data_IF_454205890159
#
_entry.id   IF_454205890159
#
_cell.length_a   1.000
_cell.length_b   1.000
_cell.length_c   1.000
_cell.angle_alpha   90.00
_cell.angle_beta   90.00
_cell.angle_gamma   90.00
#
_symmetry.space_group_name_H-M   'P 1'
#
loop_
_entity.id
_entity.type
_entity.pdbx_description
1 polymer ?
#
# COMPACT_ATOMS: atom_id res chain seq x y z
N UNK A 1 18.71 34.25 7.54
CA UNK A 1 17.12 33.68 6.91
C UNK A 1 17.32 32.20 6.27
N UNK A 2 16.69 31.30 6.91
CA UNK A 2 17.11 29.89 6.69
C UNK A 2 16.48 29.69 5.31
N UNK A 3 16.98 28.47 4.41
CA UNK A 3 17.07 28.37 2.99
C UNK A 3 15.89 27.16 2.75
N UNK A 4 15.08 26.95 2.52
CA UNK A 4 14.38 25.97 1.54
C UNK A 4 14.64 25.63 -0.27
N UNK A 5 14.72 23.96 0.66
CA UNK A 5 15.40 23.22 -0.79
C UNK A 5 13.78 22.76 -1.09
N UNK A 6 13.47 22.35 -2.33
CA UNK A 6 12.18 21.69 -2.86
C UNK A 6 12.84 20.99 -3.58
N UNK A 7 12.12 19.66 -3.83
CA UNK A 7 11.94 18.48 -4.75
C UNK A 7 10.48 18.49 -5.27
N UNK A 8 10.70 19.17 -6.34
CA UNK A 8 9.35 19.13 -7.40
C UNK A 8 8.86 18.76 -8.69
N UNK A 9 8.65 18.13 -9.29
CA UNK A 9 7.88 16.38 -8.94
C UNK A 9 8.98 15.65 -8.19
N UNK A 10 8.40 14.75 -7.13
CA UNK A 10 8.73 13.38 -6.88
C UNK A 10 9.00 12.62 -8.06
N UNK A 11 9.83 11.46 -8.19
CA UNK A 11 9.88 10.77 -9.20
C UNK A 11 9.84 9.47 -8.81
N UNK A 12 8.78 8.47 -9.68
CA UNK A 12 8.97 7.01 -9.55
C UNK A 12 7.95 6.89 -8.57
N UNK A 13 6.59 7.76 -8.30
CA UNK A 13 6.01 7.25 -7.35
C UNK A 13 4.37 7.09 -8.04
N UNK A 14 3.14 6.23 -7.71
CA UNK A 14 2.08 7.08 -7.81
C UNK A 14 1.50 8.12 -7.22
N UNK A 15 0.92 9.31 -7.97
CA UNK A 15 0.30 10.51 -8.10
C UNK A 15 1.14 11.70 -7.83
N UNK A 16 0.66 12.37 -7.49
CA UNK A 16 1.19 13.69 -7.39
C UNK A 16 1.80 14.75 -6.09
N UNK A 17 3.25 14.83 -6.07
CA UNK A 17 3.65 15.24 -4.59
C UNK A 17 4.89 15.88 -4.74
N UNK A 18 5.10 16.63 -3.74
CA UNK A 18 6.72 17.35 -3.83
C UNK A 18 7.19 17.47 -2.21
N UNK A 19 8.38 17.49 -2.10
CA UNK A 19 8.95 17.64 -0.92
C UNK A 19 9.51 19.17 -0.67
N UNK A 20 9.69 19.17 0.69
CA UNK A 20 10.19 20.97 0.91
C UNK A 20 10.88 20.55 2.04
N UNK A 21 11.90 20.81 2.05
CA UNK A 21 13.61 20.89 3.36
C UNK A 21 13.76 21.98 3.63
N UNK A 22 13.39 22.44 5.28
CA UNK A 22 13.84 23.84 5.63
C UNK A 22 15.27 23.48 6.17
N UNK A 23 15.84 24.34 5.89
CA UNK A 23 17.67 24.43 6.02
C UNK A 23 17.91 25.82 7.32
N UNK A 24 18.39 25.59 8.32
CA UNK A 24 18.73 26.00 9.18
C UNK A 24 19.85 27.48 9.31
N UNK A 25 20.26 28.21 10.06
CA UNK A 25 21.32 28.86 9.60
C UNK A 25 23.09 28.78 9.82
N UNK A 26 23.01 27.51 10.32
CA UNK A 26 23.93 26.41 10.26
C UNK A 26 24.20 25.50 9.07
N UNK A 27 23.33 25.30 7.96
CA UNK A 27 23.06 24.76 6.70
C UNK A 27 22.59 23.66 7.18
N UNK A 28 21.81 22.69 8.06
CA UNK A 28 21.59 21.80 8.56
C UNK A 28 20.20 21.78 8.52
N UNK A 29 19.46 20.24 7.96
CA UNK A 29 17.76 20.10 7.50
C UNK A 29 17.48 20.16 9.02
N UNK A 30 16.14 21.05 9.28
CA UNK A 30 15.40 21.23 10.48
C UNK A 30 14.18 20.21 10.43
N UNK A 31 13.77 21.19 9.46
CA UNK A 31 12.29 20.37 9.08
C UNK A 31 12.51 19.88 7.51
N UNK A 32 10.99 18.94 7.70
CA UNK A 32 11.25 18.14 6.07
C UNK A 32 9.11 18.20 5.85
N UNK A 33 8.93 18.56 5.04
CA UNK A 33 7.15 18.09 4.57
C UNK A 33 6.90 17.47 3.56
N UNK A 34 6.30 16.79 3.18
CA UNK A 34 6.08 15.67 2.34
C UNK A 34 4.25 16.09 1.91
N UNK A 35 4.23 16.80 0.91
CA UNK A 35 2.93 17.47 0.22
C UNK A 35 2.42 16.58 -0.51
N UNK A 36 0.90 16.12 -0.46
CA UNK A 36 0.56 15.71 -1.33
C UNK A 36 -0.48 16.66 -1.86
N UNK A 37 -0.29 16.67 -3.34
CA UNK A 37 -0.76 18.28 -3.94
C UNK A 37 -2.18 18.19 -4.69
N UNK A 38 -2.93 16.55 -4.60
CA UNK A 38 -4.20 16.45 -5.50
C UNK A 38 -5.25 15.91 -4.40
N UNK A 39 -6.36 15.97 -4.88
CA UNK A 39 -7.13 15.79 -4.13
C UNK A 39 -8.33 15.26 -4.81
N UNK A 40 -9.19 14.29 -4.50
CA UNK A 40 -10.23 13.47 -5.21
C UNK A 40 -12.05 12.95 -4.53
N UNK A 41 -12.18 13.57 -3.45
CA UNK A 41 -13.01 13.62 -2.86
C UNK A 41 -13.84 12.55 -2.86
N UNK A 42 -13.56 11.28 -3.04
CA UNK A 42 -14.72 9.91 -3.26
C UNK A 42 -15.32 9.66 -1.81
N UNK A 43 -15.54 10.04 -0.44
CA UNK A 43 -15.60 9.95 0.05
C UNK A 43 -17.37 10.65 -0.21
N UNK A 44 -17.23 12.07 -0.79
CA UNK A 44 -18.56 13.08 -0.88
C UNK A 44 -19.33 12.83 -2.28
N UNK A 45 -18.24 12.14 -2.98
CA UNK A 45 -18.75 11.58 -4.61
C UNK A 45 -19.32 10.26 -4.20
N UNK A 46 -19.91 9.21 -3.45
CA UNK A 46 -20.39 8.57 -3.37
C UNK A 46 -22.16 8.70 -2.30
N UNK A 47 -22.06 9.88 -1.71
CA UNK A 47 -23.27 9.92 -1.03
C UNK A 47 -24.51 10.06 -2.02
N UNK A 48 -25.76 9.68 -1.74
CA UNK A 48 -26.82 9.55 -3.00
C UNK A 48 -26.55 8.37 -3.03
N UNK A 49 -25.82 7.46 -3.61
CA UNK A 49 -25.69 6.54 -4.48
C UNK A 49 -26.08 5.11 -3.76
N UNK A 50 -26.63 4.03 -4.27
CA UNK A 50 -26.93 2.75 -3.75
C UNK A 50 -25.60 1.72 -3.65
N UNK A 51 -25.62 1.45 -2.23
CA UNK A 51 -24.77 0.44 -1.86
C UNK A 51 -23.98 -0.61 -2.74
N UNK A 52 -24.98 -0.85 -3.22
CA UNK A 52 -24.56 -2.23 -4.60
C UNK A 52 -23.66 -1.89 -5.14
N UNK A 53 -23.60 -0.80 -6.04
CA UNK A 53 -22.80 0.51 -6.83
C UNK A 53 -21.20 0.73 -6.40
N UNK A 54 -21.25 0.71 -4.90
CA UNK A 54 -20.06 0.75 -4.25
C UNK A 54 -19.01 -0.11 -4.65
N UNK A 55 -18.27 -1.36 -5.08
CA UNK A 55 -17.22 -1.98 -5.43
C UNK A 55 -17.28 -1.51 -6.25
N UNK A 56 -17.65 -1.52 -7.61
CA UNK A 56 -17.78 -0.94 -8.87
C UNK A 56 -17.39 0.44 -9.03
N UNK A 57 -17.67 1.57 -7.79
CA UNK A 57 -16.97 2.53 -7.95
C UNK A 57 -15.52 3.24 -7.31
N UNK A 58 -15.79 2.20 -5.87
CA UNK A 58 -14.49 2.56 -5.63
C UNK A 58 -13.42 1.69 -6.05
N UNK A 59 -13.29 0.84 -7.01
CA UNK A 59 -11.99 0.24 -7.64
C UNK A 59 -11.57 1.51 -8.67
N UNK A 60 -12.31 2.21 -9.06
CA UNK A 60 -11.69 3.58 -9.68
C UNK A 60 -10.76 4.87 -8.89
N UNK A 61 -10.57 4.42 -7.34
CA UNK A 61 -10.16 4.72 -6.44
C UNK A 61 -8.44 4.85 -7.13
N UNK A 62 -8.13 4.00 -8.00
CA UNK A 62 -7.03 3.49 -8.05
C UNK A 62 -7.04 2.35 -9.39
N UNK A 63 -5.89 3.08 -10.56
CA UNK A 63 -5.67 2.06 -11.14
C UNK A 63 -4.45 0.70 -11.36
N UNK A 64 -3.71 1.04 -9.86
CA UNK A 64 -2.72 0.36 -10.16
C UNK A 64 -3.51 -0.98 -8.67
N UNK A 65 -3.72 -0.70 -7.41
CA UNK A 65 -4.66 -1.59 -6.96
C UNK A 65 -6.18 -1.35 -6.58
N UNK A 66 -6.66 -1.58 -8.34
CA UNK A 66 -8.48 -1.48 -8.01
C UNK A 66 -9.02 -2.47 -7.19
N UNK A 67 -8.43 -4.09 -7.04
CA UNK A 67 -8.98 -4.93 -6.80
C UNK A 67 -8.86 -5.11 -4.89
N UNK A 68 -8.23 -4.04 -4.40
CA UNK A 68 -8.30 -3.91 -2.85
C UNK A 68 -9.23 -2.77 -2.33
N UNK A 69 -9.63 -1.84 -3.61
CA UNK A 69 -10.50 -0.96 -3.33
C UNK A 69 -11.74 -1.64 -3.29
N UNK A 70 -11.96 -2.94 -4.27
CA UNK A 70 -12.94 -3.59 -4.86
C UNK A 70 -13.76 -4.20 -3.90
N UNK A 71 -12.32 -5.09 -3.12
CA UNK A 71 -12.45 -6.28 -1.97
C UNK A 71 -13.02 -5.21 -0.50
N UNK A 72 -12.20 -4.34 -0.21
CA UNK A 72 -12.62 -3.67 1.39
C UNK A 72 -14.21 -3.14 0.75
N UNK A 73 -14.26 -2.87 -0.25
CA UNK A 73 -15.84 -1.98 -0.49
C UNK A 73 -17.17 -2.99 -0.15
N UNK A 74 -16.66 -4.20 -0.94
CA UNK A 74 -17.32 -5.76 -1.55
C UNK A 74 -17.73 -6.07 -0.07
N UNK A 75 -16.62 -6.12 0.97
CA UNK A 75 -16.72 -6.34 2.59
C UNK A 75 -17.85 -5.83 3.34
N UNK A 76 -17.70 -4.26 3.07
CA UNK A 76 -18.41 -3.19 3.62
C UNK A 76 -19.84 -3.38 3.48
N UNK A 77 -20.45 -3.97 2.16
CA UNK A 77 -21.60 -4.25 1.72
C UNK A 77 -22.42 -5.42 1.89
N UNK A 78 -21.30 -6.61 1.71
CA UNK A 78 -21.47 -7.87 2.65
C UNK A 78 -22.19 -7.55 4.70
N UNK A 79 -21.44 -6.53 5.08
CA UNK A 79 -21.60 -6.46 6.75
C UNK A 79 -23.15 -5.47 6.77
N UNK A 80 -23.30 -4.97 5.86
CA UNK A 80 -24.74 -3.80 5.33
C UNK A 80 -25.62 -5.59 5.53
N UNK A 81 -25.30 -6.53 4.35
CA UNK A 81 -26.45 -7.44 4.31
C UNK A 81 -26.33 -8.51 5.57
N UNK A 82 -25.42 -8.40 6.40
CA UNK A 82 -24.84 -9.31 7.61
C UNK A 82 -25.08 -10.54 6.96
N UNK A 83 -24.25 -10.61 6.35
CA UNK A 83 -23.93 -11.91 5.30
C UNK A 83 -22.31 -12.31 5.41
N UNK A 84 -22.28 -13.63 4.95
CA UNK A 84 -21.38 -14.68 4.59
C UNK A 84 -21.27 -14.83 2.96
N UNK A 85 -20.15 -14.69 2.25
CA UNK A 85 -20.03 -15.14 1.12
C UNK A 85 -20.01 -16.71 0.98
N UNK A 86 -20.56 -17.23 0.02
CA UNK A 86 -19.97 -19.01 -0.60
C UNK A 86 -18.69 -19.36 -0.34
N UNK A 87 -18.30 -20.19 0.92
CA UNK A 87 -17.11 -20.84 0.08
C UNK A 87 -15.87 -20.32 -0.56
N UNK A 88 -16.26 -21.08 -1.74
CA UNK A 88 -16.06 -20.69 -2.91
C UNK A 88 -15.23 -19.49 -3.14
N UNK A 89 -16.60 -18.47 -3.68
CA UNK A 89 -16.58 -17.04 -3.82
C UNK A 89 -15.43 -16.73 -2.84
N UNK A 90 -15.41 -17.07 -1.34
CA UNK A 90 -14.56 -16.34 -0.51
C UNK A 90 -12.82 -16.75 -0.72
N UNK A 91 -12.41 -18.22 -1.57
CA UNK A 91 -11.59 -18.17 -1.85
C UNK A 91 -10.52 -17.44 -3.29
N UNK A 92 -11.89 -17.45 -3.99
CA UNK A 92 -11.89 -16.40 -5.17
C UNK A 92 -11.85 -15.39 -5.42
N UNK A 93 -12.08 -14.30 -3.91
CA UNK A 93 -11.78 -13.08 -3.52
C UNK A 93 -10.23 -13.43 -3.05
N UNK A 94 -9.82 -13.83 -2.27
CA UNK A 94 -8.35 -14.40 -1.93
C UNK A 94 -7.48 -14.48 -3.04
N UNK A 95 -7.58 -15.55 -3.75
CA UNK A 95 -6.75 -15.26 -5.06
C UNK A 95 -6.75 -14.11 -5.73
N UNK A 96 -7.93 -13.35 -5.68
CA UNK A 96 -7.71 -11.99 -7.03
C UNK A 96 -6.66 -10.77 -5.77
N UNK A 97 -7.19 -10.82 -4.36
CA UNK A 97 -6.28 -9.74 -3.91
C UNK A 97 -4.24 -10.29 -3.67
N UNK A 98 -4.23 -11.82 -3.49
CA UNK A 98 -3.12 -12.39 -3.61
C UNK A 98 -2.36 -11.76 -5.52
N UNK A 99 -2.79 -11.63 -6.29
CA UNK A 99 -2.71 -11.46 -7.83
C UNK A 99 -2.48 -10.33 -7.37
N UNK A 100 -3.30 -9.35 -7.15
CA UNK A 100 -2.94 -7.72 -6.76
C UNK A 100 -1.77 -7.90 -5.96
N UNK A 101 -1.85 -8.23 -4.96
CA UNK A 101 -0.46 -8.51 -4.45
C UNK A 101 0.79 -8.48 -5.29
N UNK A 102 1.25 -9.88 -6.11
CA UNK A 102 1.84 -9.74 -6.98
C UNK A 102 2.22 -9.07 -8.12
N UNK A 103 1.23 -8.27 -8.72
CA UNK A 103 1.00 -7.37 -9.93
C UNK A 103 1.87 -6.12 -9.12
N UNK A 104 1.36 -5.93 -8.23
CA UNK A 104 1.57 -4.24 -7.46
C UNK A 104 3.30 -4.83 -7.41
N UNK A 105 3.38 -5.13 -5.98
CA UNK A 105 4.88 -5.62 -6.09
C UNK A 105 5.88 -5.73 -6.79
N UNK A 106 5.88 -6.32 -7.81
CA UNK A 106 6.48 -6.25 -9.04
C UNK A 106 6.52 -5.05 -9.68
N UNK A 107 5.25 -3.87 -9.80
CA UNK A 107 5.30 -2.65 -10.43
C UNK A 107 6.35 -2.12 -8.99
N UNK A 108 6.19 -1.98 -7.77
CA UNK A 108 6.73 -1.04 -7.23
C UNK A 108 8.45 -1.52 -6.99
N UNK A 109 8.92 -2.90 -7.47
CA UNK A 109 10.16 -2.92 -7.16
C UNK A 109 10.88 -2.74 -8.11
N UNK A 110 10.22 -3.59 -9.37
CA UNK A 110 10.92 -4.06 -10.73
C UNK A 110 11.25 -2.60 -11.26
N UNK A 111 10.50 -1.68 -11.58
CA UNK A 111 9.78 -0.36 -12.12
C UNK A 111 10.07 0.79 -11.78
N UNK A 112 9.86 0.93 -10.23
CA UNK A 112 9.77 2.28 -9.21
C UNK A 112 10.84 2.05 -8.70
N UNK A 113 11.67 1.43 -8.15
CA UNK A 113 12.59 1.28 -6.97
C UNK A 113 13.82 0.37 -8.03
N UNK A 114 13.63 -0.65 -8.66
CA UNK A 114 15.15 -1.26 -9.20
C UNK A 114 16.36 -0.03 -9.58
N UNK A 115 15.49 0.97 -10.20
CA UNK A 115 16.49 1.74 -10.89
C UNK A 115 17.77 2.16 -9.74
N UNK A 116 17.21 2.55 -8.95
CA UNK A 116 18.09 3.02 -7.56
C UNK A 116 18.96 1.87 -7.15
N UNK A 117 18.84 0.13 -7.10
CA UNK A 117 19.72 -0.72 -6.65
C UNK A 117 20.47 -0.90 -7.83
N UNK A 118 20.05 -0.64 -9.01
CA UNK A 118 20.63 -2.19 -10.25
C UNK A 118 21.73 -0.31 -10.98
N UNK A 119 21.14 0.23 -11.22
CA UNK A 119 22.04 1.79 -11.62
C UNK A 119 22.97 2.37 -10.80
N UNK A 120 22.10 2.20 -9.20
CA UNK A 120 23.02 3.14 -8.22
C UNK A 120 22.38 4.34 -7.70
N UNK A 121 22.47 4.86 -7.00
CA UNK A 121 21.44 5.97 -6.13
C UNK A 121 22.30 7.14 -6.44
N UNK A 122 23.34 7.28 -6.97
CA UNK A 122 24.04 8.51 -7.88
C UNK A 122 24.18 8.54 -8.95
N UNK A 123 23.60 7.26 -10.04
CA UNK A 123 23.65 7.47 -11.38
C UNK A 123 22.99 8.64 -12.13
N UNK A 124 23.40 8.68 -13.11
CA UNK A 124 22.82 9.85 -13.89
C UNK A 124 20.85 9.67 -14.35
N UNK A 125 20.45 10.66 -13.83
CA UNK A 125 18.83 10.20 -13.99
C UNK A 125 18.58 9.83 -15.65
N UNK A 126 19.04 10.11 -16.26
CA UNK A 126 19.53 9.50 -17.93
C UNK A 126 19.12 7.78 -17.99
N UNK A 127 19.80 7.71 -16.94
CA UNK A 127 20.17 6.08 -17.31
C UNK A 127 19.66 5.50 -15.50
N UNK A 128 19.24 6.14 -14.82
CA UNK A 128 17.90 5.70 -13.61
C UNK A 128 17.19 5.56 -14.10
N UNK A 129 16.42 4.44 -15.14
CA UNK A 129 15.28 4.79 -15.34
C UNK A 129 15.36 2.99 -15.47
N UNK A 130 13.84 2.61 -15.74
CA UNK A 130 13.83 1.00 -16.55
C UNK A 130 14.21 0.46 -17.90
N UNK A 131 14.87 1.58 -18.44
CA UNK A 131 15.34 1.34 -20.13
C UNK A 131 16.81 1.17 -19.80
N UNK A 132 17.49 1.90 -18.61
CA UNK A 132 18.21 1.35 -18.05
C UNK A 132 19.08 0.26 -17.43
N UNK A 133 17.94 -0.10 -16.67
CA UNK A 133 17.39 -1.18 -15.97
C UNK A 133 17.79 -2.55 -17.30
N UNK A 134 16.98 -2.33 -18.14
CA UNK A 134 16.74 -3.59 -19.04
C UNK A 134 18.20 -3.94 -20.17
N UNK A 135 18.83 -2.83 -20.22
CA UNK A 135 19.54 -2.70 -21.13
C UNK A 135 21.11 -3.18 -20.04
N UNK A 136 20.83 -2.86 -18.92
CA UNK A 136 22.09 -3.34 -18.04
C UNK A 136 22.20 -5.06 -17.34
N UNK A 137 21.02 -5.20 -16.93
CA UNK A 137 20.33 -6.51 -15.96
C UNK A 137 18.83 -6.91 -16.95
N UNK A 138 18.73 -7.26 -17.88
CA UNK A 138 18.10 -7.71 -18.89
C UNK A 138 17.21 -9.13 -18.36
N UNK A 139 17.81 -10.16 -17.49
CA UNK A 139 17.06 -11.23 -16.94
C UNK A 139 15.89 -11.01 -15.68
N UNK A 140 16.50 -9.37 -14.99
CA UNK A 140 15.76 -8.85 -13.57
C UNK A 140 14.78 -8.49 -14.00
N UNK A 141 15.40 -7.48 -15.19
CA UNK A 141 13.84 -6.29 -15.68
C UNK A 141 12.83 -7.38 -16.37
N UNK A 142 12.84 -8.42 -17.39
CA UNK A 142 12.19 -9.62 -17.69
C UNK A 142 11.44 -10.15 -16.52
N UNK A 143 12.40 -10.58 -15.87
CA UNK A 143 11.35 -11.35 -14.76
C UNK A 143 10.17 -10.44 -13.68
N UNK A 144 10.37 -9.07 -13.81
CA UNK A 144 9.93 -8.25 -13.10
C UNK A 144 8.78 -8.34 -14.12
N UNK A 145 8.60 -7.82 -15.52
CA UNK A 145 7.80 -7.93 -16.59
C UNK A 145 6.73 -9.13 -16.34
N UNK A 146 7.28 -10.37 -15.78
CA UNK A 146 6.69 -11.93 -16.28
C UNK A 146 5.63 -11.35 -14.35
N UNK A 147 6.30 -11.31 -13.81
CA UNK A 147 5.86 -11.69 -12.34
C UNK A 147 4.48 -10.53 -12.33
N UNK A 148 4.59 -8.89 -13.11
CA UNK A 148 3.76 -7.90 -12.89
C UNK A 148 2.73 -8.70 -14.07
N UNK A 149 3.00 -9.51 -15.14
CA UNK A 149 2.09 -10.23 -16.52
C UNK A 149 1.48 -11.24 -15.43
N UNK A 150 1.99 -12.10 -15.04
CA UNK A 150 1.47 -13.38 -14.01
C UNK A 150 0.28 -12.73 -13.24
N UNK A 151 0.16 -12.11 -12.26
CA UNK A 151 -1.09 -11.25 -11.54
C UNK A 151 -1.66 -10.78 -11.94
N UNK A 152 -1.70 -9.76 -12.89
CA UNK A 152 -2.71 -8.97 -14.11
C UNK A 152 -3.47 -10.52 -15.38
N UNK A 153 -3.07 -11.44 -15.35
CA UNK A 153 -3.61 -13.01 -15.98
C UNK A 153 -4.16 -13.33 -15.22
N UNK A 154 -4.06 -14.06 -13.48
CA UNK A 154 -4.44 -14.26 -13.03
C UNK A 154 -6.30 -13.57 -12.60
N UNK A 155 -6.41 -11.59 -12.43
CA UNK A 155 -7.16 -11.20 -12.60
C UNK A 155 -8.10 -11.27 -13.92
N UNK A 156 -7.55 -11.15 -14.77
CA UNK A 156 -7.98 -11.29 -16.20
C UNK A 156 -8.48 -12.53 -16.24
N UNK A 157 -8.29 -13.72 -15.54
CA UNK A 157 -8.78 -15.01 -16.08
C UNK A 157 -10.14 -14.87 -15.30
N UNK A 158 -10.08 -14.57 -13.76
CA UNK A 158 -11.20 -14.36 -13.20
C UNK A 158 -12.29 -13.92 -13.25
N UNK A 159 -11.95 -12.05 -13.71
CA UNK A 159 -12.58 -11.11 -13.50
C UNK A 159 -12.59 -10.71 -14.95
N UNK A 160 -12.54 -10.97 -16.18
CA UNK A 160 -12.24 -11.08 -17.67
C UNK A 160 -11.45 -9.46 -17.64
N UNK A 161 -11.07 -8.52 -17.12
CA UNK A 161 -10.60 -7.40 -17.11
C UNK A 161 -9.22 -7.45 -16.40
N UNK A 162 -8.20 -6.79 -16.98
CA UNK A 162 -6.83 -6.50 -15.69
C UNK A 162 -7.21 -5.29 -14.64
N UNK A 163 -7.72 -4.48 -15.29
CA UNK A 163 -7.86 -3.24 -14.24
C UNK A 163 -9.35 -2.59 -14.38
N UNK A 164 -9.74 -2.63 -13.39
CA UNK A 164 -11.41 -2.24 -12.62
C UNK A 164 -12.25 -3.40 -13.49
N UNK A 165 -11.70 -4.03 -12.49
CA UNK A 165 -12.53 -5.73 -12.84
C UNK A 165 -14.30 -5.45 -12.59
N UNK A 166 -14.40 -5.08 -11.87
CA UNK A 166 -15.96 -5.32 -11.62
C UNK A 166 -16.65 -6.74 -11.35
N UNK A 167 -16.11 -7.09 -11.41
CA UNK A 167 -16.60 -8.97 -11.07
C UNK A 167 -16.87 -9.25 -9.42
N UNK A 168 -15.93 -9.01 -8.66
CA UNK A 168 -16.64 -8.98 -6.70
C UNK A 168 -17.70 -8.14 -6.91
N UNK A 169 -19.08 -8.88 -6.33
CA UNK A 169 -20.10 -8.11 -6.20
C UNK A 169 -20.55 -8.39 -4.34
N UNK A 170 -21.85 -7.92 -3.45
CA UNK A 170 -22.01 -8.02 -2.46
C UNK A 170 -22.67 -9.38 -2.55
N UNK A 171 -21.54 -10.23 -1.45
CA UNK A 171 -22.42 -11.43 -1.34
C UNK A 171 -21.49 -12.72 -1.90
N UNK A 172 -20.75 -12.00 -3.18
CA UNK A 172 -20.50 -12.89 -3.71
C UNK A 172 -18.91 -12.73 -5.10
N UNK A 173 -19.12 -13.25 -6.14
CA UNK A 173 -18.85 -12.76 -7.23
C UNK A 173 -19.39 -13.07 -8.32
N UNK A 174 -19.19 -12.69 -9.82
CA UNK A 174 -20.34 -12.35 -11.03
C UNK A 174 -19.85 -14.27 -11.71
N UNK A 175 -18.80 -14.85 -11.36
CA UNK A 175 -18.95 -16.10 -12.38
C UNK A 175 -18.05 -16.94 -11.54
N UNK A 176 -18.15 -18.63 -11.47
CA UNK A 176 -17.11 -19.11 -10.83
C UNK A 176 -16.43 -19.44 -11.94
N UNK A 177 -14.70 -20.17 -10.97
CA UNK A 177 -13.66 -20.63 -12.11
C UNK A 177 -14.00 -21.85 -12.47
N UNK A 178 -13.65 -21.90 -13.88
CA UNK A 178 -13.63 -23.13 -14.76
C UNK A 178 -12.32 -24.04 -14.58
N UNK A 179 -12.63 -25.05 -14.92
CA UNK A 179 -11.62 -26.33 -14.32
C UNK A 179 -10.53 -25.58 -15.62
N UNK A 180 -10.50 -25.52 -16.63
CA UNK A 180 -9.93 -25.54 -18.10
C UNK A 180 -8.82 -23.79 -17.04
N UNK A 181 -9.52 -23.06 -17.12
CA UNK A 181 -9.01 -21.42 -16.64
C UNK A 181 -8.12 -21.92 -15.51
N UNK A 182 -8.61 -22.80 -14.33
CA UNK A 182 -7.49 -23.34 -12.91
C UNK A 182 -6.42 -23.60 -13.62
N UNK A 183 -6.50 -24.71 -14.30
CA UNK A 183 -5.33 -25.75 -15.08
C UNK A 183 -4.45 -24.56 -15.72
N UNK A 184 -4.60 -24.16 -16.79
CA UNK A 184 -4.03 -22.76 -17.30
C UNK A 184 -3.62 -21.86 -16.33
N UNK A 185 -3.98 -21.27 -15.23
CA UNK A 185 -3.33 -21.01 -14.06
C UNK A 185 -1.89 -21.46 -13.48
N UNK A 186 -2.38 -22.95 -13.00
CA UNK A 186 -1.49 -23.60 -12.12
C UNK A 186 0.22 -24.38 -13.13
N UNK A 187 -0.19 -24.09 -14.70
CA UNK A 187 0.71 -24.22 -15.24
C UNK A 187 1.93 -23.07 -15.32
N UNK A 188 1.55 -21.78 -14.96
CA UNK A 188 2.51 -21.06 -15.27
C UNK A 188 3.33 -21.07 -13.40
N UNK A 189 2.59 -21.67 -12.45
CA UNK A 189 3.41 -21.21 -11.37
C UNK A 189 5.21 -21.54 -10.80
N UNK A 190 5.27 -22.84 -11.16
CA UNK A 190 6.22 -23.19 -11.21
C UNK A 190 7.46 -22.12 -11.79
N UNK A 191 7.24 -21.59 -13.18
CA UNK A 191 8.34 -20.16 -13.70
C UNK A 191 8.50 -19.40 -12.77
N UNK A 192 6.83 -18.27 -12.51
CA UNK A 192 7.14 -17.28 -11.30
C UNK A 192 7.26 -17.44 -10.13
N UNK A 193 6.97 -19.24 -9.58
CA UNK A 193 8.29 -19.20 -8.29
C UNK A 193 9.63 -19.27 -8.48
N UNK A 194 9.94 -19.85 -9.63
CA UNK A 194 11.45 -19.42 -9.87
C UNK A 194 12.34 -17.96 -10.15
N UNK A 195 11.32 -17.42 -11.11
CA UNK A 195 11.96 -16.06 -10.83
C UNK A 195 11.45 -15.01 -9.68
N UNK A 196 10.72 -15.27 -8.62
CA UNK A 196 10.75 -14.66 -7.26
C UNK A 196 11.59 -15.04 -6.76
N UNK A 197 12.24 -16.53 -6.42
CA UNK A 197 13.64 -16.92 -5.99
C UNK A 197 14.67 -16.36 -6.36
N UNK A 198 15.05 -16.01 -8.04
CA UNK A 198 16.17 -15.55 -8.37
C UNK A 198 16.32 -13.72 -7.72
N UNK A 199 14.73 -13.45 -8.02
CA UNK A 199 15.04 -11.68 -7.33
C UNK A 199 15.18 -11.66 -5.70
N UNK A 200 14.77 -12.89 -5.07
CA UNK A 200 14.96 -12.88 -3.39
C UNK A 200 16.64 -12.78 -3.46
N UNK A 201 17.11 -14.08 -3.99
CA UNK A 201 18.51 -14.42 -4.01
C UNK A 201 19.52 -13.32 -4.26
N UNK A 202 19.42 -12.46 -5.60
CA UNK A 202 20.52 -11.66 -6.10
C UNK A 202 19.78 -10.02 -5.06
N UNK A 203 18.39 -9.85 -4.58
CA UNK A 203 18.20 -8.92 -3.49
C UNK A 203 18.94 -8.87 -2.23
N UNK A 204 19.34 -10.12 -1.88
CA UNK A 204 19.99 -10.09 -0.47
C UNK A 204 21.16 -10.22 -0.54
N UNK A 205 21.87 -10.50 -1.99
CA UNK A 205 23.37 -10.28 -2.19
C UNK A 205 23.66 -9.26 -1.95
N UNK A 206 22.55 -8.07 -2.68
CA UNK A 206 23.20 -6.72 -2.66
C UNK A 206 22.67 -5.83 -1.50
N UNK A 207 22.50 -6.78 -0.67
CA UNK A 207 21.98 -5.34 0.04
C UNK A 207 23.34 -4.79 1.72
N UNK A 208 24.38 -5.60 1.50
CA UNK A 208 25.76 -4.78 1.78
C UNK A 208 25.90 -4.00 1.30
N UNK A 209 25.67 -3.38 0.13
CA UNK A 209 25.89 -2.01 -0.71
C UNK A 209 25.03 -0.18 -0.29
N UNK A 210 24.17 -1.27 0.79
CA UNK A 210 23.15 -0.64 0.78
C UNK A 210 22.91 0.39 2.20
N UNK A 211 24.44 -0.44 3.25
CA UNK A 211 24.10 -0.14 4.62
C UNK A 211 24.24 1.30 4.98
N UNK A 212 23.81 2.66 4.25
CA UNK A 212 24.07 3.84 4.91
C UNK A 212 22.48 4.07 4.53
N UNK A 213 21.83 3.73 3.57
CA UNK A 213 20.60 3.85 2.79
C UNK A 213 19.59 2.83 4.25
N UNK A 214 19.99 1.39 4.84
CA UNK A 214 19.21 0.65 5.41
C UNK A 214 19.48 1.99 6.87
N UNK A 215 20.39 1.93 7.78
CA UNK A 215 20.64 2.91 8.65
C UNK A 215 19.74 3.87 8.40
N UNK A 216 19.81 4.51 7.37
CA UNK A 216 19.15 5.84 7.65
C UNK A 216 17.37 6.22 7.05
N UNK A 217 17.07 5.45 6.37
CA UNK A 217 15.79 4.91 5.23
C UNK A 217 14.91 4.97 7.02
N UNK A 218 14.15 6.01 7.42
CA UNK A 218 13.09 5.83 8.53
C UNK A 218 13.61 4.36 9.28
N UNK A 219 14.53 4.69 9.70
CA UNK A 219 15.37 3.61 10.74
C UNK A 219 14.67 4.10 11.98
N UNK A 220 13.49 4.36 12.26
CA UNK A 220 13.32 4.60 14.21
C UNK A 220 12.43 3.77 14.57
N UNK A 221 12.48 3.85 16.08
CA UNK A 221 11.14 3.00 16.53
C UNK A 221 9.74 3.60 15.97
N UNK A 222 8.94 2.65 15.87
CA UNK A 222 7.21 2.68 15.81
C UNK A 222 6.64 1.44 16.13
N UNK A 223 5.26 1.95 16.24
CA UNK A 223 4.08 0.78 16.12
C UNK A 223 4.46 0.11 14.56
N UNK A 224 4.15 -0.73 14.48
CA UNK A 224 3.19 -2.27 13.45
C UNK A 224 2.28 -2.05 13.70
N UNK A 225 0.98 -1.86 12.27
CA UNK A 225 -0.30 -2.61 12.48
C UNK A 225 -0.47 -3.75 11.02
N UNK A 226 -1.75 -4.25 11.23
CA UNK A 226 -1.87 -5.08 10.20
C UNK A 226 -2.86 -6.22 11.05
N UNK A 227 -3.75 -7.17 9.74
CA UNK A 227 -4.23 -8.23 10.23
C UNK A 227 -3.39 -9.36 10.43
N UNK A 228 -4.02 -9.95 11.45
CA UNK A 228 -3.90 -11.29 12.02
C UNK A 228 -4.32 -12.44 12.19
N UNK A 229 -4.61 -13.73 11.43
CA UNK A 229 -5.66 -14.68 11.15
C UNK A 229 -5.68 -15.19 13.02
N UNK A 230 -6.62 -16.35 13.21
CA UNK A 230 -7.25 -17.18 14.05
C UNK A 230 -5.99 -17.93 14.61
N UNK A 231 -5.31 -18.31 13.46
CA UNK A 231 -3.93 -19.01 14.12
C UNK A 231 -2.72 -18.41 13.81
N UNK A 232 -2.22 -17.09 14.15
CA UNK A 232 -1.74 -16.61 14.46
C UNK A 232 -0.79 -16.20 13.26
N UNK A 233 -1.03 -16.53 11.83
CA UNK A 233 -0.94 -16.01 10.34
C UNK A 233 -1.19 -14.87 10.16
N UNK A 234 -0.05 -14.10 9.36
CA UNK A 234 -0.06 -12.82 8.05
C UNK A 234 -1.88 -12.76 7.62
N UNK A 235 -2.68 -12.23 8.58
CA UNK A 235 -3.49 -12.24 7.87
C UNK A 235 -3.82 -11.17 6.24
N UNK A 236 -4.67 -11.38 5.28
CA UNK A 236 -4.46 -10.19 4.23
C UNK A 236 -5.85 -10.06 3.56
N UNK A 237 -6.78 -11.23 3.29
CA UNK A 237 -8.31 -10.96 3.27
C UNK A 237 -9.41 -11.19 4.76
N UNK A 238 -8.67 -11.53 5.64
CA UNK A 238 -9.40 -11.65 6.80
C UNK A 238 -8.44 -11.95 7.98
N UNK A 239 -8.91 -11.15 8.69
CA UNK A 239 -7.86 -11.43 10.26
C UNK A 239 -8.21 -10.28 11.12
N UNK A 240 -8.30 -10.05 12.35
CA UNK A 240 -8.26 -9.32 13.69
C UNK A 240 -7.27 -7.73 13.61
N UNK A 241 -7.70 -6.56 13.91
CA UNK A 241 -6.16 -5.74 13.83
C UNK A 241 -5.18 -6.04 14.99
N UNK A 242 -4.13 -6.43 14.92
CA UNK A 242 -3.23 -6.15 15.32
C UNK A 242 -2.08 -4.67 15.55
N UNK A 243 -1.50 -4.70 16.95
CA UNK A 243 -0.34 -3.61 16.77
C UNK A 243 0.82 -4.43 17.90
N UNK A 244 1.94 -3.71 17.17
CA UNK A 244 3.09 -4.81 18.11
C UNK A 244 3.84 -3.08 17.66
N UNK A 245 5.11 -2.94 18.74
CA UNK A 245 6.05 -2.06 19.43
C UNK A 245 7.33 -2.13 18.48
N UNK A 246 8.03 -1.33 18.67
CA UNK A 246 9.39 -1.89 17.96
C UNK A 246 10.70 -2.98 18.69
N UNK A 247 9.93 -3.54 19.63
CA UNK A 247 10.57 -4.45 20.56
C UNK A 247 10.14 -5.99 19.91
N UNK A 248 9.19 -5.80 19.40
CA UNK A 248 8.06 -7.11 18.88
C UNK A 248 6.94 -7.29 19.85
N UNK A 249 6.71 -6.44 21.06
CA UNK A 249 5.85 -6.98 21.58
C UNK A 249 4.22 -6.59 21.49
N UNK A 250 3.54 -7.55 21.76
CA UNK A 250 1.90 -6.85 21.69
C UNK A 250 1.80 -5.88 21.74
N UNK A 251 1.09 -4.41 22.04
CA UNK A 251 0.59 -3.66 22.15
C UNK A 251 -0.89 -3.93 22.18
N UNK A 252 -1.56 -4.12 20.99
CA UNK A 252 -3.12 -4.45 21.06
C UNK A 252 -3.41 -5.64 20.27
N UNK A 253 -4.15 -6.37 20.48
CA UNK A 253 -4.18 -7.61 19.47
C UNK A 253 -6.08 -8.02 19.45
N UNK A 254 -6.11 -8.71 18.53
CA UNK A 254 -7.60 -9.15 18.20
C UNK A 254 -8.92 -8.14 18.34
N UNK A 255 -8.16 -6.86 17.49
CA UNK A 255 -9.02 -5.63 17.52
C UNK A 255 -10.19 -5.91 16.38
N UNK A 256 -11.27 -5.59 16.60
CA UNK A 256 -11.81 -5.73 15.35
C UNK A 256 -11.94 -4.04 14.53
N UNK A 257 -11.79 -4.74 13.28
CA UNK A 257 -12.05 -3.45 12.04
C UNK A 257 -13.53 -2.79 12.33
N UNK A 258 -14.18 -3.24 12.33
CA UNK A 258 -15.80 -2.57 12.33
C UNK A 258 -16.12 -1.39 13.63
N UNK A 259 -15.14 -1.54 14.71
CA UNK A 259 -14.57 -0.79 16.03
C UNK A 259 -12.86 0.31 15.61
N UNK A 260 -12.84 0.60 14.14
CA UNK A 260 -11.73 1.21 14.12
C UNK A 260 -11.38 2.38 14.58
N UNK A 261 -12.88 3.21 14.99
CA UNK A 261 -12.50 4.10 15.48
C UNK A 261 -12.38 4.20 16.94
N UNK A 262 -12.09 3.75 17.74
CA UNK A 262 -12.02 3.34 19.18
C UNK A 262 -10.59 3.68 19.20
N UNK A 263 -9.44 2.96 17.63
CA UNK A 263 -8.11 2.95 18.51
C UNK A 263 -7.16 4.03 16.81
N UNK A 264 -8.09 3.95 15.94
CA UNK A 264 -7.37 5.34 15.37
C UNK A 264 -7.94 6.58 15.36
N UNK A 265 -6.94 7.18 14.81
CA UNK A 265 -7.42 8.56 14.72
C UNK A 265 -7.01 9.41 13.39
N UNK A 266 -7.71 10.57 13.45
CA UNK A 266 -7.04 10.89 11.69
C UNK A 266 -6.78 12.08 12.03
N UNK A 267 -5.52 12.75 12.32
CA UNK A 267 -5.73 14.57 12.20
C UNK A 267 -5.38 14.87 10.84
N UNK A 268 -5.04 16.15 10.40
CA UNK A 268 -5.20 17.19 9.30
C UNK A 268 -4.03 18.58 9.91
N UNK A 269 -2.68 18.02 8.62
CA UNK A 269 -2.22 19.00 8.61
C UNK A 269 -2.36 20.32 7.49
N UNK A 270 -2.02 21.54 7.42
CA UNK A 270 -2.61 22.35 6.47
C UNK A 270 -1.22 22.09 5.22
N UNK A 271 -0.45 21.75 5.37
CA UNK A 271 0.57 21.51 4.30
C UNK A 271 0.45 20.16 3.19
N UNK A 272 -0.55 19.33 3.43
CA UNK A 272 -0.90 18.25 2.70
C UNK A 272 -2.33 18.00 2.44
N UNK A 273 -2.93 17.27 1.21
CA UNK A 273 -3.76 16.58 1.16
C UNK A 273 -4.18 15.48 2.05
N UNK A 274 -3.17 14.55 2.69
CA UNK A 274 -3.20 13.23 2.72
C UNK A 274 -3.44 13.80 4.83
N UNK A 275 -4.59 13.01 5.18
CA UNK A 275 -4.49 12.81 6.62
C UNK A 275 -3.14 12.03 7.16
N UNK A 276 -3.50 12.37 8.09
CA UNK A 276 -2.37 11.59 9.21
C UNK A 276 -2.98 10.82 9.93
N UNK A 277 -3.13 9.11 9.92
CA UNK A 277 -3.80 8.00 10.91
C UNK A 277 -2.68 7.95 11.88
N UNK A 278 -3.34 7.55 12.86
CA UNK A 278 -2.19 7.58 14.91
C UNK A 278 -2.63 6.93 15.09
N UNK A 279 -2.07 5.93 16.46
CA UNK A 279 -3.17 5.24 17.48
C UNK A 279 -2.91 5.86 18.70
N UNK A 280 -4.41 6.40 18.56
CA UNK A 280 -5.30 6.90 19.46
C UNK A 280 -4.36 7.22 21.31
N UNK A 281 -4.49 5.82 21.63
CA UNK A 281 -3.94 5.82 22.76
C UNK A 281 -3.14 6.77 22.79
N UNK A 282 -2.02 6.25 22.44
CA UNK A 282 -0.60 7.80 22.33
C UNK A 282 -0.77 8.72 21.76
N UNK A 283 -1.76 9.26 21.41
CA UNK A 283 -2.25 10.54 20.91
C UNK A 283 -1.31 10.87 19.91
N UNK A 284 -1.59 12.05 19.12
CA UNK A 284 -0.97 12.33 18.37
C UNK A 284 0.36 13.42 18.11
N UNK A 285 1.19 13.58 18.13
CA UNK A 285 1.96 12.49 16.91
C UNK A 285 2.45 11.42 17.39
N UNK A 286 2.49 10.93 18.89
CA UNK A 286 3.14 10.14 19.24
C UNK A 286 2.94 8.96 18.76
N UNK A 287 1.53 8.22 18.28
CA UNK A 287 1.06 7.77 17.66
C UNK A 287 1.37 7.05 16.72
N UNK A 288 2.44 7.24 16.15
CA UNK A 288 3.28 6.78 14.82
C UNK A 288 3.32 5.56 14.95
N UNK A 289 2.45 4.67 13.92
CA UNK A 289 2.99 3.53 13.66
C UNK A 289 3.29 3.40 11.81
N UNK A 290 3.23 1.96 11.03
CA UNK A 290 3.67 1.88 9.94
C UNK A 290 2.62 0.95 9.60
N UNK A 291 2.62 0.88 7.99
CA UNK A 291 1.24 -0.47 7.76
C UNK A 291 2.41 -0.84 6.49
N UNK A 292 1.77 -2.42 5.82
CA UNK A 292 2.40 -3.25 4.61
C UNK A 292 3.24 -3.62 5.18
N UNK A 293 4.09 -4.25 3.76
CA UNK A 293 5.08 -5.20 3.68
C UNK A 293 5.50 -5.52 4.97
N UNK A 294 6.41 -4.44 5.27
CA UNK A 294 7.49 -4.47 6.47
C UNK A 294 6.63 -5.04 8.02
N UNK A 295 5.52 -4.12 7.90
CA UNK A 295 4.28 -4.35 9.32
C UNK A 295 4.09 -6.24 9.26
N UNK A 296 3.75 -6.17 8.11
CA UNK A 296 3.01 -8.04 8.12
C UNK A 296 3.96 -9.00 8.62
N UNK A 297 5.62 -8.76 8.15
CA UNK A 297 6.71 -9.26 8.65
C UNK A 297 7.21 -9.46 9.83
N UNK A 298 6.51 -8.04 10.65
CA UNK A 298 7.26 -7.70 11.97
C UNK A 298 5.94 -8.16 13.13
N UNK A 299 4.58 -8.56 12.66
CA UNK A 299 3.27 -8.90 13.13
C UNK A 299 3.47 -10.37 13.86
N UNK A 300 3.84 -11.11 13.09
CA UNK A 300 4.00 -12.36 13.02
C UNK A 300 5.10 -13.00 12.68
N UNK A 301 5.55 -14.43 13.27
CA UNK A 301 6.59 -15.76 12.50
C UNK A 301 5.79 -16.39 12.16
N UNK A 302 4.65 -16.78 11.33
CA UNK A 302 4.50 -17.83 10.68
C UNK A 302 3.75 -16.96 9.81
N UNK A 303 3.89 -17.17 8.19
CA UNK A 303 3.21 -16.74 6.97
C UNK A 303 2.27 -18.16 6.65
N UNK A 304 2.33 -19.31 6.87
CA UNK A 304 1.86 -20.22 6.06
C UNK A 304 2.16 -21.19 5.06
N UNK A 305 3.39 -20.53 4.21
CA UNK A 305 3.49 -21.21 2.75
C UNK A 305 5.17 -21.89 3.12
N UNK A 306 5.35 -22.95 2.69
CA UNK A 306 6.60 -23.31 3.00
C UNK A 306 8.05 -22.17 2.35
N UNK A 307 7.65 -22.35 1.13
CA UNK A 307 9.41 -21.19 0.52
C UNK A 307 8.97 -19.87 0.87
N UNK A 308 8.16 -18.98 1.19
CA UNK A 308 8.13 -17.98 1.77
C UNK A 308 8.46 -17.69 3.09
N UNK A 309 7.99 -18.50 4.03
CA UNK A 309 8.52 -19.01 5.27
C UNK A 309 10.00 -18.97 5.68
N UNK A 310 10.46 -19.62 4.56
CA UNK A 310 12.27 -19.83 4.44
C UNK A 310 12.81 -18.25 4.66
N UNK A 311 12.59 -17.59 3.76
CA UNK A 311 12.53 -15.75 3.68
C UNK A 311 11.87 -15.21 4.95
N UNK A 312 10.73 -15.44 5.27
CA UNK A 312 10.39 -15.08 6.26
C UNK A 312 11.55 -14.81 7.65
N UNK A 313 11.75 -15.87 8.45
CA UNK A 313 12.76 -16.52 9.34
C UNK A 313 13.68 -15.22 9.01
N UNK A 314 14.47 -15.77 7.84
CA UNK A 314 15.93 -14.62 7.42
C UNK A 314 15.56 -13.46 7.41
N UNK A 315 14.32 -13.02 7.06
CA UNK A 315 14.21 -11.33 7.34
C UNK A 315 13.60 -11.07 8.59
N UNK A 316 13.42 -12.25 9.52
CA UNK A 316 13.22 -11.70 10.99
C UNK A 316 14.61 -11.97 11.95
N UNK A 317 15.62 -12.30 10.98
CA UNK A 317 16.56 -12.66 11.98
C UNK A 317 17.90 -11.13 11.52
N UNK A 318 17.50 -10.47 10.64
CA UNK A 318 18.40 -9.13 10.47
C UNK A 318 17.91 -8.48 11.41
N UNK A 319 17.27 -8.31 12.34
CA UNK A 319 17.45 -7.55 13.84
C UNK A 319 16.78 -8.62 14.91
N UNK A 320 17.49 -8.46 15.79
CA UNK A 320 17.11 -8.88 17.37
C UNK A 320 15.89 -8.89 17.64
N UNK A 321 14.94 -7.87 16.81
CA UNK A 321 13.53 -7.03 17.64
C UNK A 321 12.65 -6.99 16.37
N UNK A 322 12.02 -5.71 16.43
CA UNK A 322 11.15 -5.58 14.63
C UNK A 322 12.73 -5.06 14.07
N UNK A 323 12.16 -5.42 12.75
CA UNK A 323 13.08 -4.91 11.61
C UNK A 323 12.68 -3.18 11.39
N UNK A 324 13.36 -2.25 11.66
CA UNK A 324 13.02 -1.18 11.60
C UNK A 324 12.94 -0.02 10.27
N UNK A 325 14.07 -0.33 9.86
CA UNK A 325 14.26 0.33 8.17
C UNK A 325 13.40 0.24 7.50
N UNK A 326 12.96 1.48 6.88
CA UNK A 326 11.89 0.98 5.74
C UNK A 326 12.48 0.89 4.51
N UNK A 327 13.93 0.23 4.13
CA UNK A 327 15.00 0.31 3.32
C UNK A 327 14.36 -1.29 2.71
N UNK A 328 14.05 -2.33 4.07
CA UNK A 328 13.21 -3.46 4.05
C UNK A 328 12.33 -3.81 3.78
N UNK A 329 11.39 -2.52 3.41
CA UNK A 329 9.98 -2.70 2.22
C UNK A 329 10.65 -3.59 1.23
N UNK A 330 11.33 -3.38 0.58
CA UNK A 330 11.47 -3.71 -0.93
C UNK A 330 11.95 -5.82 -0.73
N UNK A 331 12.97 -5.55 0.35
CA UNK A 331 12.70 -7.58 0.97
C UNK A 331 11.17 -7.44 1.06
N UNK A 332 10.28 -7.22 2.04
CA UNK A 332 9.43 -7.88 2.39
C UNK A 332 8.40 -8.10 1.13
N UNK A 333 8.34 -6.59 0.19
CA UNK A 333 7.55 -6.98 -1.45
C UNK A 333 8.10 -8.43 -1.76
N UNK A 334 9.18 -8.78 -2.29
CA UNK A 334 9.90 -9.87 -2.95
C UNK A 334 9.15 -11.35 -1.85
N UNK A 335 9.55 -11.17 -0.92
CA UNK A 335 8.86 -12.21 0.09
C UNK A 335 7.38 -12.58 -0.11
N UNK A 336 6.47 -11.63 0.03
CA UNK A 336 5.04 -11.30 -0.36
C UNK A 336 5.03 -11.67 -1.86
N UNK A 337 5.70 -11.89 -2.61
CA UNK A 337 5.66 -11.81 -4.06
C UNK A 337 5.28 -13.70 -4.17
N UNK A 338 6.58 -14.22 -3.40
CA UNK A 338 6.29 -15.57 -3.20
C UNK A 338 5.42 -16.08 -2.31
N UNK A 339 5.10 -15.63 -1.17
CA UNK A 339 3.72 -16.25 -0.74
C UNK A 339 2.49 -15.87 -1.31
N UNK A 340 2.43 -15.24 -1.91
CA UNK A 340 1.28 -14.79 -2.69
C UNK A 340 1.34 -16.03 -3.72
N UNK A 341 2.12 -16.37 -4.77
CA UNK A 341 1.87 -17.33 -5.37
C UNK A 341 1.90 -18.82 -5.02
N UNK A 342 2.36 -19.18 -4.03
CA UNK A 342 2.45 -20.18 -3.31
C UNK A 342 0.90 -20.56 -2.65
N UNK A 343 0.25 -19.65 -1.99
CA UNK A 343 -1.29 -19.47 -1.44
C UNK A 343 -1.87 -19.55 -2.73
N UNK A 344 -2.02 -18.79 -3.84
CA UNK A 344 -2.91 -19.08 -5.58
C UNK A 344 -2.87 -19.96 -5.66
N UNK A 345 -0.89 -21.23 -6.09
CA UNK A 345 -1.30 -22.22 -5.96
C UNK A 345 -2.24 -23.44 -5.17
N UNK A 346 -2.35 -23.35 -3.44
CA UNK A 346 -3.21 -23.84 -3.07
C UNK A 346 -4.33 -23.59 -3.10
N UNK A 347 -4.91 -22.12 -3.06
CA UNK A 347 -6.34 -22.44 -2.93
C UNK A 347 -6.72 -22.48 -4.66
N UNK A 348 -5.94 -22.96 -5.69
CA UNK A 348 -6.39 -23.22 -6.74
C UNK A 348 -6.36 -24.90 -7.16
N UNK A 349 -5.64 -25.62 -6.41
CA UNK A 349 -5.23 -27.76 -5.73
C UNK A 349 -6.51 -27.46 -4.91
N UNK A 350 -7.75 -26.73 -4.09
CA UNK A 350 -8.70 -26.95 -3.41
C UNK A 350 -9.76 -27.22 -4.63
N UNK A 351 -10.32 -28.21 -3.91
CA UNK A 351 -11.58 -28.64 -5.09
C UNK A 351 -12.79 -28.18 -4.76
N UNK A 352 -12.82 -26.84 -4.00
CA UNK A 352 -14.30 -26.10 -3.77
C UNK A 352 -14.10 -24.93 -4.65
N UNK A 353 -12.79 -24.95 -5.38
CA UNK A 353 -12.25 -23.39 -5.99
C UNK A 353 -13.25 -23.45 -7.36
N UNK A 354 -13.86 -24.69 -8.28
CA UNK A 354 -14.57 -24.73 -9.12
C UNK A 354 -15.72 -24.83 -8.53
N UNK A 355 -16.33 -24.88 -7.79
CA UNK A 355 -18.38 -24.83 -7.18
C UNK A 355 -18.96 -24.21 -7.75
N UNK A 356 -19.79 -23.90 -8.47
CA UNK A 356 -20.97 -22.78 -8.81
C UNK A 356 -21.34 -21.67 -8.40
N UNK A 357 -21.38 -22.65 -6.57
CA UNK A 357 -22.24 -21.39 -6.01
C UNK A 357 -21.66 -20.52 -5.71
N UNK A 358 -21.65 -19.34 -6.86
CA UNK A 358 -21.09 -18.36 -6.79
C UNK A 358 -21.24 -17.14 -5.73
N UNK A 359 -22.31 -17.11 -5.39
CA UNK A 359 -22.66 -15.61 -4.57
C UNK A 359 -24.19 -16.43 -4.15
N UNK A 360 -24.36 -15.55 -2.70
CA UNK A 360 -25.85 -15.51 -1.98
C UNK A 360 -26.20 -13.78 -2.51
N UNK A 361 -27.51 -13.49 -2.17
CA UNK A 361 -28.31 -12.59 -1.73
C UNK A 361 -29.32 -12.43 -0.53
N UNK A 362 -29.03 -11.31 -0.23
CA UNK A 362 -29.74 -10.97 1.20
C UNK A 362 -30.36 -9.54 0.83
N UNK A 363 -31.41 -9.31 1.49
CA UNK A 363 -31.86 -7.59 1.72
C UNK A 363 -31.12 -6.89 2.95
N UNK A 364 -31.17 -5.33 2.42
CA UNK A 364 -30.18 -5.11 3.71
C UNK A 364 -30.71 -4.73 5.16
N UNK A 365 -29.89 -5.38 6.13
CA UNK A 365 -29.90 -5.85 7.32
C UNK A 365 -29.22 -5.15 8.29
N UNK A 366 -28.24 -4.15 8.20
CA UNK A 366 -27.84 -3.18 9.10
C UNK A 366 -27.60 -1.87 8.23
N UNK A 367 -27.74 -1.01 8.73
CA UNK A 367 -27.31 0.81 8.01
C UNK A 367 -26.11 1.05 8.15
N UNK A 368 -25.04 -0.05 8.70
CA UNK A 368 -23.70 0.95 8.40
C UNK A 368 -23.19 -0.60 8.58
N UNK A 369 -21.49 -0.81 7.38
CA UNK A 369 -21.10 -1.52 7.37
C UNK A 369 -19.82 -1.06 7.26
N UNK A 370 -18.80 -1.63 7.56
CA UNK A 370 -17.54 -1.73 7.68
C UNK A 370 -16.75 -2.83 6.83
N UNK A 371 -15.55 -2.99 5.84
CA UNK A 371 -15.14 -3.86 5.34
C UNK A 371 -13.24 -3.45 5.54
N UNK A 372 -12.67 -4.39 5.74
CA UNK A 372 -11.15 -4.28 5.67
C UNK A 372 -10.67 -5.56 5.18
N UNK A 373 -9.37 -4.90 4.41
CA UNK A 373 -8.68 -5.91 3.80
C UNK A 373 -6.92 -5.59 3.72
N UNK A 374 -6.13 -6.22 3.40
CA UNK A 374 -4.70 -5.77 3.47
C UNK A 374 -4.20 -5.65 1.99
N UNK A 375 -4.26 -3.87 1.68
CA UNK A 375 -3.55 -3.40 0.40
C UNK A 375 -2.36 -3.83 -0.01
N UNK A 376 -1.53 -4.23 -1.23
CA UNK A 376 -0.12 -4.13 -1.46
C UNK A 376 0.33 -3.00 -0.41
N UNK A 377 -0.16 -1.83 0.04
CA UNK A 377 0.50 -0.63 0.57
C UNK A 377 0.06 -0.70 1.92
N UNK A 378 -0.91 -1.91 2.65
CA UNK A 378 -1.07 -1.99 3.79
C UNK A 378 -2.42 -2.32 4.32
N UNK A 379 -3.02 -2.39 5.69
CA UNK A 379 -4.29 -1.94 5.65
C UNK A 379 -5.13 -1.05 5.22
N UNK A 380 -6.63 -1.30 4.47
CA UNK A 380 -7.52 -0.80 3.66
C UNK A 380 -8.66 -0.96 4.62
N UNK A 381 -9.18 0.38 5.01
CA UNK A 381 -10.59 0.27 6.18
C UNK A 381 -11.59 1.37 4.80
N UNK A 382 -12.76 0.85 4.23
CA UNK A 382 -14.21 1.09 3.92
C UNK A 382 -14.95 1.05 5.01
N UNK A 383 -15.26 2.13 5.41
CA UNK A 383 -16.52 2.22 5.98
C UNK A 383 -17.90 3.12 5.55
N UNK A 384 -18.86 2.09 5.62
CA UNK A 384 -20.07 2.80 4.89
C UNK A 384 -21.18 3.33 5.84
N UNK A 385 -22.34 3.96 5.77
CA UNK A 385 -23.60 3.96 6.25
C UNK A 385 -24.37 4.87 4.95
N UNK A 386 -25.87 3.95 4.96
CA UNK A 386 -26.85 3.86 4.33
C UNK A 386 -28.33 4.54 5.34
N UNK A 387 -28.93 5.02 4.28
CA UNK A 387 -30.62 4.59 4.89
C UNK A 387 -31.43 3.55 4.14
N UNK A 388 -32.70 3.27 4.68
CA UNK A 388 -33.38 2.45 4.65
C UNK A 388 -33.53 1.66 3.22
N UNK A 389 -33.27 2.82 2.02
CA UNK A 389 -33.84 2.51 1.08
C UNK A 389 -32.26 1.90 0.53
N UNK A 390 -31.19 2.40 1.26
CA UNK A 390 -29.82 1.18 0.81
C UNK A 390 -29.15 2.44 0.07
N UNK A 391 -29.83 3.94 0.31
CA UNK A 391 -28.34 4.79 -0.73
C UNK A 391 -27.19 5.25 0.47
N UNK A 392 -26.22 5.69 -0.09
CA UNK A 392 -24.95 6.13 0.53
C UNK A 392 -25.57 7.67 1.49
N UNK A 393 -25.26 7.25 2.70
CA UNK A 393 -25.31 8.79 3.78
C UNK A 393 -23.79 9.71 4.02
N UNK A 394 -23.32 8.18 3.96
CA UNK A 394 -22.08 9.00 4.41
C UNK A 394 -20.91 7.48 4.25
N UNK A 395 -19.68 8.40 3.83
CA UNK A 395 -18.62 7.15 3.71
C UNK A 395 -17.37 7.78 4.64
N UNK A 396 -16.33 7.02 4.94
CA UNK A 396 -14.76 7.10 5.10
C UNK A 396 -13.87 5.77 5.27
N UNK A 397 -12.53 6.56 4.43
CA UNK A 397 -11.95 5.55 4.07
C UNK A 397 -10.36 5.63 4.83
N UNK A 398 -10.13 4.97 4.81
CA UNK A 398 -8.66 5.01 5.59
C UNK A 398 -7.77 4.13 5.01
N UNK A 399 -6.91 5.17 4.20
CA UNK A 399 -6.41 4.34 2.79
C UNK A 399 -4.73 3.74 3.39
N UNK A 400 -4.20 2.83 2.65
CA UNK A 400 -3.32 2.06 2.98
C UNK A 400 -2.30 2.57 3.86
N UNK A 401 -1.68 3.85 2.10
CA UNK A 401 -0.86 5.10 2.56
C UNK A 401 -1.18 6.01 3.20
N UNK A 402 -2.03 6.36 3.32
CA UNK A 402 -2.28 7.32 4.52
C UNK A 402 -1.78 6.92 5.87
N UNK A 403 -1.90 5.94 6.42
CA UNK A 403 -1.17 5.55 7.87
C UNK A 403 0.46 5.36 7.80
N UNK A 404 0.92 5.23 6.59
CA UNK A 404 2.46 6.03 7.02
C UNK A 404 2.47 7.07 6.52
N UNK A 405 1.80 8.42 6.86
CA UNK A 405 1.66 9.38 6.46
C UNK A 405 3.05 9.96 7.84
N UNK A 406 2.80 9.74 8.87
CA UNK A 406 3.62 10.02 9.91
C UNK A 406 5.41 10.01 9.92
N UNK A 407 5.06 8.78 9.23
CA UNK A 407 6.35 7.84 9.43
C UNK A 407 7.43 7.99 7.86
N UNK A 408 6.13 8.60 7.09
CA UNK A 408 7.20 9.11 5.90
C UNK A 408 7.48 10.17 5.54
N UNK A 409 7.01 11.63 6.31
CA UNK A 409 7.60 12.53 7.24
C UNK A 409 8.79 12.66 7.93
N UNK A 410 8.58 11.68 8.63
CA UNK A 410 10.03 11.54 10.02
C UNK A 410 10.89 10.85 9.06
N UNK A 411 10.58 10.13 8.18
CA UNK A 411 12.19 9.12 7.34
C UNK A 411 12.33 9.99 6.43
N UNK A 412 12.00 11.07 5.78
CA UNK A 412 12.34 11.70 5.04
C UNK A 412 13.45 12.76 5.56
N UNK A 413 13.10 13.62 6.88
CA UNK A 413 13.82 14.36 7.30
C UNK A 413 14.88 13.66 8.07
N UNK A 414 14.96 12.44 8.33
CA UNK A 414 15.52 11.66 8.71
C UNK A 414 16.88 11.35 7.67
N UNK A 415 17.11 11.03 6.29
CA UNK A 415 17.76 10.59 5.24
C UNK A 415 17.90 12.27 4.90
N UNK A 416 17.22 13.47 5.25
CA UNK A 416 17.79 14.66 3.99
C UNK A 416 18.76 14.78 5.50
N UNK A 417 18.80 14.78 6.95
CA UNK A 417 19.37 14.97 7.88
C UNK A 417 20.76 14.21 7.62
N UNK A 418 21.18 13.18 7.25
CA UNK A 418 21.99 12.94 7.07
C UNK A 418 22.54 12.91 5.31
N UNK A 419 21.75 12.84 4.63
CA UNK A 419 22.63 12.89 2.58
C UNK A 419 22.55 14.44 2.39
N UNK A 420 21.50 15.68 3.21
CA UNK A 420 21.66 16.77 1.59
C UNK A 420 22.51 17.67 2.76
N UNK A 421 23.33 18.22 1.51
CA UNK A 421 24.32 19.62 2.36
C UNK A 421 23.73 20.63 1.36
N UNK A 422 23.67 21.75 2.34
CA UNK A 422 23.42 22.66 2.25
C UNK A 422 24.26 23.81 1.15
N UNK A 423 25.28 23.65 1.06
CA UNK A 423 26.15 24.31 0.77
C UNK A 423 26.28 23.68 -0.99
N UNK A 424 26.01 22.60 -0.91
CA UNK A 424 26.10 21.62 -2.62
C UNK A 424 24.97 20.58 -2.93
N UNK A 425 24.11 20.98 -3.39
CA UNK A 425 23.28 20.01 -3.92
C UNK A 425 23.52 18.92 -5.03
N UNK A 426 23.46 18.04 -4.92
CA UNK A 426 23.66 16.74 -5.74
C UNK A 426 22.58 15.73 -6.01
N UNK A 427 22.57 15.63 -7.23
CA UNK A 427 20.96 14.39 -7.89
C UNK A 427 21.09 13.04 -6.57
N UNK A 428 22.46 12.40 -6.27
CA UNK A 428 21.99 11.23 -5.59
C UNK A 428 21.87 11.60 -4.10
N UNK A 429 21.88 12.81 -3.42
CA UNK A 429 21.24 13.51 -2.29
C UNK A 429 19.99 13.73 -2.17
N UNK A 430 19.16 14.07 -3.48
CA UNK A 430 18.12 14.75 -3.84
C UNK A 430 17.26 13.14 -3.70
N UNK A 431 17.93 12.18 -4.68
CA UNK A 431 17.06 10.83 -4.63
C UNK A 431 17.40 10.02 -3.58
N UNK A 432 18.50 10.10 -2.83
CA UNK A 432 17.91 9.28 -1.56
C UNK A 432 16.73 9.55 -0.57
N UNK A 433 16.79 11.42 -0.66
CA UNK A 433 15.41 11.79 -0.37
C UNK A 433 14.27 11.15 -0.49
N UNK A 434 14.27 10.88 -2.34
CA UNK A 434 13.03 10.27 -2.77
C UNK A 434 12.41 9.21 -2.73
N UNK A 435 13.80 8.11 -2.57
CA UNK A 435 13.85 6.80 -2.31
C UNK A 435 13.26 6.57 -0.91
N UNK A 436 13.24 7.11 0.13
CA UNK A 436 12.79 7.21 1.60
C UNK A 436 11.02 6.81 1.26
N UNK A 437 10.71 7.97 0.07
CA UNK A 437 9.48 7.62 0.09
C UNK A 437 8.88 6.47 -0.61
N UNK A 438 9.92 5.54 -1.97
CA UNK A 438 9.73 4.76 -2.91
C UNK A 438 9.84 3.51 -2.45
N UNK A 439 10.66 3.83 -1.06
CA UNK A 439 10.46 2.53 -0.06
C UNK A 439 9.22 2.28 0.41
N UNK A 440 8.26 2.86 1.04
CA UNK A 440 7.21 2.91 1.42
C UNK A 440 6.00 2.83 0.13
N UNK A 441 6.50 2.82 -1.11
CA UNK A 441 5.40 2.32 -2.45
C UNK A 441 4.00 3.48 -2.32
N UNK A 442 4.12 5.29 -2.41
CA UNK A 442 2.71 5.37 -1.55
C UNK A 442 1.88 5.42 -3.26
N UNK A 443 0.55 4.86 -2.48
CA UNK A 443 -0.41 5.67 -3.78
C UNK A 443 -1.14 6.99 -3.02
N UNK A 444 -0.94 7.83 -3.68
CA UNK A 444 -1.35 9.25 -3.22
C UNK A 444 -2.68 9.25 -4.15
N UNK A 445 -3.05 9.13 -5.09
CA UNK A 445 -4.32 9.37 -5.79
C UNK A 445 -5.66 8.48 -5.11
N UNK A 446 -5.03 7.11 -4.21
CA UNK A 446 -6.24 6.49 -3.37
C UNK A 446 -6.17 7.60 -1.74
N UNK A 447 -4.82 8.14 -1.68
CA UNK A 447 -5.06 8.81 0.28
C UNK A 447 -6.01 10.09 -0.04
N UNK A 448 -6.63 10.57 -1.10
CA UNK A 448 -7.05 12.01 -1.47
C UNK A 448 -8.07 12.32 -1.28
N UNK A 449 -9.17 11.45 -0.74
CA UNK A 449 -10.35 10.84 -0.86
C UNK A 449 -11.26 12.11 0.12
N UNK A 450 -10.93 12.32 1.14
CA UNK A 450 -11.73 13.03 1.92
C UNK A 450 -12.03 14.41 1.10
N UNK A 451 -12.81 15.27 2.01
CA UNK A 451 -13.31 16.86 1.28
C UNK A 451 -14.17 17.39 2.58
N UNK A 452 -13.48 18.80 2.58
CA UNK A 452 -14.23 19.81 3.23
C UNK A 452 -13.19 19.98 4.39
N UNK A 453 -12.16 19.00 4.78
CA UNK A 453 -11.20 19.19 5.58
C UNK A 453 -9.97 18.90 5.92
N UNK A 454 -9.48 19.40 4.20
CA UNK A 454 -8.19 19.51 3.60
C UNK A 454 -7.75 21.36 3.36
N UNK A 455 -6.74 21.80 3.49
CA UNK A 455 -6.36 23.07 3.50
C UNK A 455 -6.04 23.24 1.65
N UNK A 456 -7.31 24.50 1.01
CA UNK A 456 -6.93 24.98 -0.07
C UNK A 456 -6.76 26.35 -0.17
N UNK A 457 -5.24 26.52 -1.12
CA UNK A 457 -4.61 27.80 -1.50
C UNK A 457 -4.72 27.75 -2.91
N UNK A 458 -5.85 29.13 -3.72
CA UNK A 458 -6.06 29.51 -4.75
C UNK A 458 -4.83 30.39 -4.96
N UNK A 459 -4.03 30.67 -5.88
CA UNK A 459 -3.49 31.84 -6.25
C UNK A 459 -3.46 32.61 -7.54
N UNK A 460 -4.49 33.37 -7.70
CA UNK A 460 -4.27 33.89 -8.96
C UNK A 460 -2.75 34.55 -9.24
N UNK A 461 -2.05 34.60 -10.26
CA UNK A 461 -0.96 35.03 -10.63
C UNK A 461 -0.97 35.63 -12.24
N UNK A 462 -0.64 36.47 -12.23
CA UNK A 462 -0.48 37.10 -13.52
C UNK A 462 1.21 37.06 -14.43
N UNK A 463 1.09 36.80 -15.75
CA UNK A 463 2.24 36.14 -16.65
C UNK A 463 3.41 36.96 -15.84
N UNK A 464 3.94 37.84 -15.59
CA UNK A 464 4.77 37.99 -14.77
C UNK A 464 4.84 37.33 -13.65
N UNK A 465 4.59 36.82 -12.99
CA UNK A 465 4.67 36.43 -11.70
C UNK A 465 4.09 36.78 -10.28
N UNK A 466 3.58 38.29 -10.69
CA UNK A 466 3.30 38.97 -9.51
C UNK A 466 1.58 38.25 -9.27
N UNK A 467 1.49 38.20 -7.82
CA UNK A 467 0.31 37.55 -7.13
C UNK A 467 -0.87 38.67 -7.66
N UNK A 468 -1.86 38.27 -7.79
CA UNK A 468 -2.86 39.39 -8.57
C UNK A 468 -4.00 39.15 -7.11
N UNK A 469 -4.40 37.86 -7.11
CA UNK A 469 -5.32 37.25 -5.51
C UNK A 469 -4.99 36.14 -4.99
N UNK A 470 -5.38 35.83 -3.93
CA UNK A 470 -5.59 34.64 -3.10
C UNK A 470 -6.31 34.21 -2.52
N UNK A 471 -6.84 33.23 -2.53
CA UNK A 471 -8.02 32.45 -1.19
C UNK A 471 -7.91 31.42 -0.86
N UNK A 472 -7.76 31.31 0.46
CA UNK A 472 -7.17 30.17 1.41
C UNK A 472 -8.59 29.40 2.37
N UNK A 473 -8.49 28.01 2.20
CA UNK A 473 -9.38 27.54 2.91
C UNK A 473 -8.57 26.32 4.12
N UNK A 474 -8.69 26.87 5.16
CA UNK A 474 -7.80 26.11 6.55
C UNK A 474 -8.72 24.80 6.57
N UNK A 475 -8.69 24.02 6.92
CA UNK A 475 -9.17 22.51 8.18
C UNK A 475 -10.40 23.55 8.69
#
# INVERSE_FOLDING_TARGET
MGKTITIDPITRIEGHAKITLQVDDHGEVSEAYFHTTQLRGFEKFVEGRPYYEMPYLMERICGICPVSHLLASAKACDALLAMKVPPAAGKLRRILELAQLIQSHALSFFYLSSPDFLMGMDADPKDRNIFGVMAKHPELGHGGIRLRQFGQQVIETLAGKRVHPGWVVPGGVNEPLSVEKRDKLLADIPEVIEIAQKALTWFKRELESFREEIRTFANFPSLFMGLVTVDERAGFYEGKIRFTDSLGNIVADKLEAAQYQEYLGEAVEPFTFMKFPYYKPLGYPDGIYRVGPLARLNLVDNCGTPLAQQEWVEFRSLERNAVLSSFHYHYARLIEILFAIEHIQEYLLDPIITKKQARYTASLNNLEGVGCCEAPRGTLIHHYRVDEQGLMTWANLIIATGHNNLAMNRGILQAARHFVRSDKLTEGMLNRVEAVIRAFDPCLSCSTHADGHMPLHLRLVAPDGKLLDELRRMP
#
